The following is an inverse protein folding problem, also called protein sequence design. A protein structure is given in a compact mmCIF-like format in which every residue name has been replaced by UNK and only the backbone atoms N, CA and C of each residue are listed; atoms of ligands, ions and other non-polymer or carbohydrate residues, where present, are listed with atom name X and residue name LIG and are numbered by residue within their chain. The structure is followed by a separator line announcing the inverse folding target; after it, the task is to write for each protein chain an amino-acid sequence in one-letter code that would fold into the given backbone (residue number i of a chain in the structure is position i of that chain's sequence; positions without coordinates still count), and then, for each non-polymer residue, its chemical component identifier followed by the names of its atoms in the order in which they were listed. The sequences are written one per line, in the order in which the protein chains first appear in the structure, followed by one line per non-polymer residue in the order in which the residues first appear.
data_IF_726248315716
#
_entry.id   IF_726248315716
#
_cell.length_a   1.000
_cell.length_b   1.000
_cell.length_c   1.000
_cell.angle_alpha   90.00
_cell.angle_beta   90.00
_cell.angle_gamma   90.00
#
_symmetry.space_group_name_H-M   'P 1'
#
loop_
_entity.id
_entity.type
_entity.pdbx_description
1 polymer ?
#
# COMPACT_ATOMS: atom_id res chain seq x y z
N UNK A 1 -77.19 12.51 19.89
CA UNK A 1 -76.19 13.08 19.67
C UNK A 1 -74.85 12.00 19.50
N UNK A 2 -74.07 11.93 18.37
CA UNK A 2 -72.90 10.45 18.72
C UNK A 2 -72.40 11.70 18.89
N UNK A 3 -71.48 11.74 20.43
CA UNK A 3 -69.99 12.75 20.46
C UNK A 3 -69.27 12.21 19.04
N UNK A 4 -68.45 13.29 18.69
CA UNK A 4 -67.08 13.19 17.22
C UNK A 4 -66.34 11.78 18.65
N UNK A 5 -65.89 11.11 17.53
CA UNK A 5 -65.37 9.93 17.92
C UNK A 5 -63.85 10.51 18.63
N UNK A 6 -62.75 11.60 18.20
CA UNK A 6 -62.05 12.56 18.32
C UNK A 6 -61.93 12.94 19.56
N UNK A 7 -63.04 13.16 20.54
CA UNK A 7 -62.93 13.26 21.70
C UNK A 7 -63.04 12.09 22.88
N UNK A 8 -63.07 11.00 22.48
CA UNK A 8 -62.78 9.52 23.23
C UNK A 8 -61.81 9.58 24.04
N UNK A 9 -61.75 9.74 25.31
CA UNK A 9 -60.66 9.61 26.20
C UNK A 9 -59.12 8.49 25.42
N UNK A 10 -59.43 7.39 25.13
CA UNK A 10 -58.96 6.41 24.34
C UNK A 10 -57.94 6.44 22.76
N UNK A 11 -58.50 7.63 22.25
CA UNK A 11 -58.03 7.82 21.18
C UNK A 11 -57.01 9.22 21.31
N UNK A 12 -57.32 9.91 22.20
CA UNK A 12 -56.23 10.68 23.27
C UNK A 12 -54.88 10.06 23.87
N UNK A 13 -55.48 8.99 24.48
CA UNK A 13 -54.45 8.04 24.92
C UNK A 13 -53.62 7.07 23.89
N UNK A 14 -54.16 6.87 23.26
CA UNK A 14 -53.58 6.08 21.79
C UNK A 14 -52.51 6.97 20.92
N UNK A 15 -53.06 8.04 20.46
CA UNK A 15 -52.38 9.06 19.84
C UNK A 15 -51.07 9.48 20.78
N UNK A 16 -51.65 9.75 22.20
CA UNK A 16 -50.04 10.14 22.93
C UNK A 16 -49.36 8.96 22.88
N UNK A 17 -49.84 7.74 23.25
CA UNK A 17 -48.93 6.54 23.28
C UNK A 17 -48.02 6.28 21.69
N UNK A 18 -48.40 6.78 21.05
CA UNK A 18 -48.14 6.63 18.94
C UNK A 18 -46.80 7.43 19.17
N UNK A 19 -47.00 8.71 19.04
CA UNK A 19 -46.17 9.69 19.60
C UNK A 19 -44.90 9.44 20.81
N UNK A 20 -45.17 9.28 21.80
CA UNK A 20 -44.19 8.48 22.65
C UNK A 20 -43.07 7.72 22.33
N UNK A 21 -44.01 6.25 21.26
CA UNK A 21 -43.15 5.76 20.83
C UNK A 21 -42.23 6.03 19.81
N UNK A 22 -42.76 6.51 18.89
CA UNK A 22 -42.39 7.35 17.67
C UNK A 22 -40.81 8.24 18.25
N UNK A 23 -41.30 9.15 19.17
CA UNK A 23 -40.47 10.04 19.74
C UNK A 23 -38.98 9.42 20.60
N UNK A 24 -39.50 8.14 21.09
CA UNK A 24 -38.12 6.86 21.09
C UNK A 24 -37.55 6.32 20.65
N UNK A 25 -38.42 5.56 19.72
CA UNK A 25 -37.83 5.15 18.48
C UNK A 25 -37.46 5.88 17.56
N UNK A 26 -37.31 7.28 17.57
CA UNK A 26 -36.52 8.53 16.75
C UNK A 26 -35.32 8.24 17.96
N UNK A 27 -35.28 8.64 19.08
CA UNK A 27 -33.98 9.03 20.04
C UNK A 27 -33.31 8.03 19.98
N UNK A 28 -33.63 6.80 20.03
CA UNK A 28 -32.71 5.20 19.89
C UNK A 28 -32.00 5.40 18.40
N UNK A 29 -33.08 5.66 17.47
CA UNK A 29 -32.13 5.37 16.25
C UNK A 29 -31.37 6.47 15.71
N UNK A 30 -31.49 7.58 16.37
CA UNK A 30 -30.49 9.31 16.30
C UNK A 30 -29.43 8.77 17.02
N UNK A 31 -29.82 7.96 18.56
CA UNK A 31 -28.42 7.87 19.93
C UNK A 31 -27.15 6.51 18.68
N UNK A 32 -27.83 5.73 17.70
CA UNK A 32 -27.40 4.87 17.21
C UNK A 32 -26.66 5.40 16.20
N UNK A 33 -26.51 6.44 15.81
CA UNK A 33 -25.34 7.02 14.68
C UNK A 33 -24.99 8.00 15.00
N UNK A 34 -24.37 8.43 16.31
CA UNK A 34 -23.50 8.71 17.18
C UNK A 34 -22.30 7.98 17.53
N UNK A 35 -21.16 8.73 17.11
CA UNK A 35 -19.49 8.75 17.73
C UNK A 35 -19.18 9.93 18.30
N UNK A 36 -17.95 9.54 19.26
CA UNK A 36 -17.09 10.76 19.65
C UNK A 36 -15.93 10.30 18.78
N UNK A 37 -15.70 11.75 18.29
CA UNK A 37 -14.29 12.32 17.90
C UNK A 37 -12.81 11.61 18.75
N UNK A 38 -11.60 11.31 17.94
CA UNK A 38 -11.06 10.90 18.98
C UNK A 38 -10.35 12.23 19.55
N UNK A 39 -9.64 12.18 20.75
CA UNK A 39 -9.61 13.32 21.52
C UNK A 39 -7.90 13.11 20.98
N UNK A 40 -7.36 14.99 21.78
CA UNK A 40 -6.15 15.32 21.28
C UNK A 40 -4.87 14.29 21.70
N UNK A 41 -4.86 14.04 22.51
CA UNK A 41 -3.58 12.95 23.40
C UNK A 41 -3.81 11.46 22.27
N UNK A 42 -5.14 11.08 21.60
CA UNK A 42 -5.10 9.71 21.02
C UNK A 42 -4.23 10.38 19.55
N UNK A 43 -4.49 11.85 19.45
CA UNK A 43 -4.08 11.72 17.90
C UNK A 43 -2.77 12.36 17.70
N UNK A 44 -2.22 12.82 19.23
CA UNK A 44 -0.83 12.80 19.47
C UNK A 44 0.06 11.33 19.29
N UNK A 45 -0.52 10.68 20.42
CA UNK A 45 0.27 9.60 20.03
C UNK A 45 0.20 8.87 18.60
N UNK A 46 -0.83 8.88 18.20
CA UNK A 46 -1.04 8.40 16.93
C UNK A 46 -0.27 8.86 15.82
N UNK A 47 -0.07 10.20 15.56
CA UNK A 47 1.13 11.01 14.81
C UNK A 47 2.49 10.58 15.63
N UNK A 48 2.82 10.79 16.53
CA UNK A 48 4.01 10.16 16.78
C UNK A 48 4.45 8.74 16.39
N UNK A 49 3.51 7.75 16.69
CA UNK A 49 3.44 6.79 16.18
C UNK A 49 4.00 6.35 14.34
N UNK A 50 3.62 7.18 13.60
CA UNK A 50 3.73 7.19 11.90
C UNK A 50 5.05 8.40 11.69
N UNK A 51 5.18 9.61 12.50
CA UNK A 51 6.20 10.07 12.61
C UNK A 51 7.33 9.15 12.32
N UNK A 52 7.75 8.65 13.68
CA UNK A 52 8.56 7.51 14.34
C UNK A 52 9.24 6.45 12.74
N UNK A 53 7.76 6.10 12.29
CA UNK A 53 8.33 5.24 11.23
C UNK A 53 8.31 5.92 9.99
N UNK A 54 8.01 7.15 9.33
CA UNK A 54 8.72 7.63 8.13
C UNK A 54 9.87 8.67 8.51
N UNK A 55 10.27 8.88 9.26
CA UNK A 55 11.75 9.34 9.98
C UNK A 55 11.67 10.93 9.63
N UNK A 56 10.32 11.16 9.76
CA UNK A 56 9.52 12.78 9.69
C UNK A 56 8.63 13.37 10.24
N UNK A 57 8.54 14.36 10.74
CA UNK A 57 7.36 15.50 11.03
C UNK A 57 6.24 14.78 10.26
N UNK A 58 4.73 14.92 10.10
CA UNK A 58 3.76 15.10 9.89
C UNK A 58 3.35 16.53 9.44
N UNK A 59 3.31 16.86 7.95
CA UNK A 59 2.16 18.27 7.67
C UNK A 59 0.94 18.27 8.06
N UNK A 60 0.51 19.22 8.26
CA UNK A 60 -0.87 19.51 8.38
C UNK A 60 -2.22 19.30 7.94
N UNK A 61 -1.50 18.98 6.40
CA UNK A 61 -2.41 18.13 5.70
C UNK A 61 -2.79 16.23 6.12
N UNK A 62 -1.41 15.75 6.31
CA UNK A 62 -1.53 14.67 6.68
C UNK A 62 -1.60 14.57 8.72
N UNK A 63 -1.72 15.18 9.26
CA UNK A 63 -2.56 15.26 10.05
C UNK A 63 -3.95 15.43 10.21
N UNK A 64 -4.78 16.51 9.15
CA UNK A 64 -5.56 16.07 9.25
C UNK A 64 -6.54 14.84 8.37
N UNK A 65 -5.76 14.19 7.65
CA UNK A 65 -6.02 12.70 6.88
C UNK A 65 -5.83 11.33 8.21
N UNK A 66 -5.36 11.92 9.15
CA UNK A 66 -5.25 11.02 10.33
C UNK A 66 -6.24 10.94 10.84
N UNK A 67 -6.61 12.13 11.57
CA UNK A 67 -7.45 12.39 11.76
C UNK A 67 -8.74 11.65 11.50
N UNK A 68 -9.50 12.39 10.63
CA UNK A 68 -10.10 11.40 9.43
C UNK A 68 -10.02 10.57 9.24
N UNK A 69 -9.12 9.61 9.25
CA UNK A 69 -8.96 8.07 9.14
C UNK A 69 -9.64 7.44 10.56
N UNK A 70 -8.85 7.79 11.93
CA UNK A 70 -9.59 7.55 12.72
C UNK A 70 -11.19 7.58 13.16
N UNK A 71 -11.80 8.91 12.62
CA UNK A 71 -13.22 9.10 12.60
C UNK A 71 -13.76 8.00 11.84
N UNK A 72 -13.29 7.83 10.62
CA UNK A 72 -13.54 6.53 9.66
C UNK A 72 -13.88 4.99 10.59
N UNK A 73 -12.64 5.06 11.08
CA UNK A 73 -12.22 3.78 11.74
C UNK A 73 -13.21 3.52 12.69
N UNK A 74 -13.75 4.67 13.85
CA UNK A 74 -14.99 4.79 14.64
C UNK A 74 -15.97 4.36 14.07
N UNK A 75 -16.29 4.93 13.05
CA UNK A 75 -18.07 5.10 12.05
C UNK A 75 -17.97 3.88 11.70
N UNK A 76 -16.94 2.86 11.19
CA UNK A 76 -17.01 1.66 10.54
C UNK A 76 -17.17 0.08 11.77
N UNK A 77 -16.43 0.46 13.28
CA UNK A 77 -16.96 -0.36 14.13
C UNK A 77 -17.98 -0.04 14.57
N UNK A 78 -18.44 1.13 14.76
CA UNK A 78 -20.03 1.43 15.21
C UNK A 78 -20.86 0.83 14.00
N UNK A 79 -20.47 0.75 12.98
CA UNK A 79 -21.57 -0.17 11.89
C UNK A 79 -21.53 -1.32 12.05
N UNK A 80 -20.21 -2.06 12.60
CA UNK A 80 -20.25 -3.35 12.58
C UNK A 80 -20.91 -4.00 14.06
N UNK A 81 -20.68 -2.84 15.42
CA UNK A 81 -22.24 -3.39 16.48
C UNK A 81 -22.73 -3.20 15.80
N UNK A 82 -23.23 -2.23 15.21
CA UNK A 82 -24.68 -2.14 14.75
C UNK A 82 -25.51 -3.47 14.06
N UNK A 83 -24.39 -3.79 13.08
CA UNK A 83 -24.89 -4.79 12.21
C UNK A 83 -24.88 -6.00 12.78
N UNK A 84 -23.95 -6.33 14.14
CA UNK A 84 -24.48 -7.21 15.52
C UNK A 84 -23.34 -8.34 14.61
N UNK A 85 -21.86 -7.67 13.56
CA UNK A 85 -20.63 -8.94 12.96
C UNK A 85 -20.03 -9.49 14.47
N UNK A 86 -20.48 -8.45 15.66
CA UNK A 86 -19.14 -9.66 16.93
C UNK A 86 -20.43 -10.49 17.14
N UNK A 87 -21.48 -10.67 16.79
CA UNK A 87 -21.86 -12.01 17.34
C UNK A 87 -21.89 -13.27 16.45
N UNK A 88 -21.50 -12.78 15.28
CA UNK A 88 -21.53 -13.95 14.05
C UNK A 88 -20.32 -14.35 13.61
N UNK A 89 -19.37 -13.55 13.59
CA UNK A 89 -17.71 -13.45 13.44
C UNK A 89 -16.94 -14.64 14.63
N UNK A 90 -16.29 -15.61 14.26
CA UNK A 90 -15.88 -16.89 14.96
C UNK A 90 -14.78 -16.66 15.72
N UNK A 91 -13.61 -15.12 14.84
CA UNK A 91 -12.43 -15.08 15.86
C UNK A 91 -12.99 -14.03 16.77
N UNK A 92 -14.11 -13.29 16.77
CA UNK A 92 -14.53 -12.79 17.84
C UNK A 92 -14.96 -13.37 19.50
N UNK A 93 -15.76 -14.53 18.53
CA UNK A 93 -15.87 -15.37 19.93
C UNK A 93 -15.24 -15.97 20.50
N UNK A 94 -14.18 -16.65 20.02
CA UNK A 94 -12.54 -17.50 19.94
C UNK A 94 -12.07 -16.48 21.35
N UNK A 95 -12.16 -15.13 20.74
CA UNK A 95 -11.35 -14.06 21.41
C UNK A 95 -12.47 -13.83 22.91
N UNK A 96 -13.55 -13.14 22.71
CA UNK A 96 -14.28 -13.16 24.05
C UNK A 96 -14.18 -14.67 24.95
N UNK A 97 -13.93 -15.81 24.49
CA UNK A 97 -13.77 -16.51 25.07
C UNK A 97 -12.76 -16.95 25.96
N UNK A 98 -11.32 -16.25 25.33
CA UNK A 98 -9.82 -16.45 26.16
C UNK A 98 -10.31 -15.26 27.10
N UNK A 99 -10.59 -13.80 26.47
CA UNK A 99 -11.21 -12.84 27.79
C UNK A 99 -11.71 -13.50 29.27
N UNK A 100 -13.15 -13.93 28.49
CA UNK A 100 -13.85 -14.88 29.72
C UNK A 100 -13.02 -15.79 30.57
N UNK A 101 -12.11 -17.02 29.85
CA UNK A 101 -11.29 -17.63 30.81
C UNK A 101 -10.42 -16.99 31.63
N UNK A 102 -9.60 -15.61 30.67
CA UNK A 102 -8.37 -14.54 32.00
C UNK A 102 -8.72 -14.22 32.62
N UNK A 103 -10.17 -14.10 32.90
CA UNK A 103 -10.92 -13.30 33.83
C UNK A 103 -11.59 -14.25 34.55
N UNK A 104 -11.40 -15.52 34.78
CA UNK A 104 -11.85 -16.20 35.81
C UNK A 104 -12.98 -16.65 35.84
N UNK A 105 -13.84 -16.20 34.60
CA UNK A 105 -15.40 -16.54 34.35
C UNK A 105 -15.75 -18.26 34.21
N UNK A 106 -16.12 -18.69 35.24
CA UNK A 106 -17.00 -20.08 35.11
C UNK A 106 -18.07 -19.83 34.42
N UNK A 107 -18.29 -21.48 34.13
CA UNK A 107 -19.89 -21.89 33.07
C UNK A 107 -19.01 -22.44 32.05
N UNK A 108 -20.31 -22.85 31.08
CA UNK A 108 -20.65 -23.41 29.86
C UNK A 108 -19.58 -21.94 28.73
N UNK A 109 -19.35 -22.62 28.06
CA UNK A 109 -18.88 -21.47 26.60
C UNK A 109 -19.96 -20.25 26.66
N UNK A 110 -21.23 -20.86 26.19
CA UNK A 110 -22.20 -20.23 26.22
C UNK A 110 -22.50 -19.18 27.60
N UNK A 111 -22.56 -19.84 28.47
CA UNK A 111 -22.44 -18.75 29.85
C UNK A 111 -21.32 -17.97 29.78
N UNK A 112 -20.05 -18.03 29.58
CA UNK A 112 -18.62 -17.32 29.43
C UNK A 112 -19.37 -16.08 28.37
N UNK A 113 -19.81 -16.59 27.42
CA UNK A 113 -19.96 -15.68 26.12
C UNK A 113 -20.78 -14.25 26.15
N UNK A 114 -22.26 -15.24 27.45
CA UNK A 114 -23.47 -14.27 27.59
C UNK A 114 -22.81 -13.07 28.60
N UNK A 115 -21.83 -13.81 29.39
CA UNK A 115 -21.33 -12.90 30.29
C UNK A 115 -20.61 -11.89 29.72
N UNK A 116 -19.39 -12.09 28.69
CA UNK A 116 -18.31 -11.36 28.26
C UNK A 116 -19.01 -9.94 27.15
N UNK A 117 -20.35 -10.97 26.45
CA UNK A 117 -21.12 -9.40 25.60
C UNK A 117 -21.77 -8.70 26.90
N UNK A 118 -22.82 -9.15 28.25
CA UNK A 118 -22.91 -8.28 29.03
C UNK A 118 -21.86 -7.14 29.35
N UNK A 119 -20.36 -7.80 29.31
CA UNK A 119 -19.61 -6.84 30.27
C UNK A 119 -19.64 -5.73 29.46
N UNK A 120 -19.28 -5.98 28.15
CA UNK A 120 -19.47 -5.06 27.04
C UNK A 120 -17.81 -5.40 26.68
N UNK A 121 -16.94 -6.39 26.69
CA UNK A 121 -15.39 -7.08 26.68
C UNK A 121 -15.63 -6.75 25.26
N UNK A 122 -16.17 -7.16 24.20
CA UNK A 122 -16.12 -6.44 22.54
C UNK A 122 -15.46 -4.89 22.27
N UNK A 123 -16.42 -4.35 23.37
CA UNK A 123 -15.91 -2.80 22.75
C UNK A 123 -14.78 -2.47 23.11
N UNK A 124 -13.56 -2.91 24.47
CA UNK A 124 -12.42 -2.76 24.88
C UNK A 124 -11.38 -3.26 23.87
N UNK A 125 -11.64 -4.71 23.38
CA UNK A 125 -10.41 -5.20 22.93
C UNK A 125 -10.15 -5.03 21.50
N UNK A 126 -8.87 -4.41 21.58
CA UNK A 126 -8.29 -3.87 20.00
C UNK A 126 -8.45 -5.08 19.03
N UNK A 127 -8.17 -6.07 19.30
CA UNK A 127 -8.10 -7.18 18.04
C UNK A 127 -9.42 -7.47 17.57
N UNK A 128 -10.34 -7.11 18.12
CA UNK A 128 -11.96 -7.37 17.86
C UNK A 128 -12.48 -6.16 17.37
N UNK A 129 -11.83 -5.39 17.26
CA UNK A 129 -12.28 -3.74 17.17
C UNK A 129 -11.69 -3.83 15.43
N UNK A 130 -10.17 -4.48 15.47
CA UNK A 130 -9.98 -4.60 13.97
C UNK A 130 -10.39 -5.61 13.58
N UNK A 131 -10.77 -6.94 14.04
CA UNK A 131 -11.61 -7.68 13.09
C UNK A 131 -12.62 -7.22 12.81
N UNK A 132 -13.47 -6.81 13.20
CA UNK A 132 -15.04 -5.89 12.74
C UNK A 132 -14.51 -4.98 11.83
N UNK A 133 -13.79 -3.89 12.30
CA UNK A 133 -13.33 -2.77 10.63
C UNK A 133 -13.17 -3.75 9.95
N UNK A 134 -12.25 -4.95 10.06
CA UNK A 134 -11.58 -5.04 8.74
C UNK A 134 -12.84 -6.49 7.84
N UNK A 135 -14.03 -6.30 8.58
CA UNK A 135 -15.03 -6.75 7.83
C UNK A 135 -15.69 -5.92 7.27
N UNK A 136 -15.85 -4.92 8.43
CA UNK A 136 -16.75 -3.90 7.31
C UNK A 136 -16.18 -3.83 5.99
N UNK A 137 -14.61 -2.99 6.39
CA UNK A 137 -14.15 -2.89 4.49
C UNK A 137 -14.57 -3.95 3.75
N UNK A 138 -14.42 -5.10 4.13
CA UNK A 138 -14.65 -6.12 3.02
C UNK A 138 -15.84 -6.34 2.46
N UNK A 139 -17.33 -5.36 3.27
CA UNK A 139 -18.39 -5.56 2.88
C UNK A 139 -18.21 -4.07 2.41
N UNK A 140 -17.55 -3.08 2.44
CA UNK A 140 -18.03 -2.28 1.99
C UNK A 140 -16.86 -2.36 0.19
N UNK A 141 -16.04 -2.87 0.44
CA UNK A 141 -15.63 -3.20 -0.84
C UNK A 141 -16.20 -3.89 -1.99
N UNK A 142 -17.51 -5.01 -1.24
CA UNK A 142 -18.06 -5.81 -2.14
C UNK A 142 -19.59 -5.32 -2.53
N UNK A 143 -19.72 -3.75 -1.79
CA UNK A 143 -21.10 -3.43 -1.45
C UNK A 143 -21.65 -2.72 -3.23
N UNK A 144 -20.77 -2.46 -3.93
CA UNK A 144 -21.16 -2.08 -5.21
C UNK A 144 -20.82 -3.36 -6.35
N UNK A 145 -21.11 -3.10 -7.71
CA UNK A 145 -21.18 -3.92 -8.61
C UNK A 145 -19.85 -4.68 -8.64
N UNK A 146 -19.78 -5.23 -8.70
CA UNK A 146 -18.10 -5.85 -9.22
C UNK A 146 -18.30 -6.52 -10.66
N UNK A 147 -17.90 -5.16 -11.48
CA UNK A 147 -18.31 -5.89 -12.98
C UNK A 147 -16.52 -6.31 -13.50
N UNK A 148 -16.78 -7.46 -13.94
CA UNK A 148 -15.78 -7.64 -14.96
C UNK A 148 -14.87 -6.77 -15.98
N UNK A 149 -13.66 -6.44 -15.47
CA UNK A 149 -13.43 -5.00 -17.10
C UNK A 149 -13.89 -6.09 -18.34
N UNK A 150 -14.76 -4.88 -19.23
CA UNK A 150 -14.84 -5.28 -20.50
C UNK A 150 -13.27 -5.20 -21.06
N UNK A 151 -13.26 -5.99 -22.42
CA UNK A 151 -11.90 -6.03 -23.33
C UNK A 151 -11.41 -4.27 -23.85
N UNK A 152 -12.47 -3.23 -23.61
CA UNK A 152 -12.38 -1.83 -23.95
C UNK A 152 -11.91 -0.97 -23.26
N UNK A 153 -11.96 -1.60 -21.98
CA UNK A 153 -11.97 -0.80 -20.84
C UNK A 153 -10.43 -1.38 -20.62
N UNK A 154 -9.89 -2.01 -20.95
CA UNK A 154 -8.45 -2.89 -20.42
C UNK A 154 -7.77 -2.64 -21.50
N UNK A 155 -8.18 -2.24 -22.73
CA UNK A 155 -7.20 -1.66 -23.52
C UNK A 155 -7.23 -0.46 -23.70
N UNK A 156 -8.37 0.53 -23.17
CA UNK A 156 -7.55 2.03 -22.88
C UNK A 156 -6.97 1.86 -21.67
N UNK A 157 -7.26 1.41 -20.67
CA UNK A 157 -6.15 1.50 -19.46
C UNK A 157 -4.57 0.98 -20.15
N UNK A 158 -4.34 0.39 -21.02
CA UNK A 158 -2.87 -0.53 -21.52
C UNK A 158 -2.40 1.13 -22.11
N UNK A 159 -3.65 1.62 -23.04
CA UNK A 159 -3.04 2.87 -23.61
C UNK A 159 -2.89 3.91 -23.54
N UNK A 160 -3.82 4.33 -22.06
CA UNK A 160 -3.38 5.29 -21.20
C UNK A 160 -1.87 5.26 -20.48
N UNK A 161 -1.22 4.26 -20.20
CA UNK A 161 0.17 4.18 -19.82
C UNK A 161 0.80 2.88 -20.52
N UNK A 162 1.20 2.85 -21.46
CA UNK A 162 2.08 2.21 -22.36
C UNK A 162 3.49 1.86 -21.46
N UNK A 163 4.24 3.35 -21.35
CA UNK A 163 5.23 3.11 -21.01
C UNK A 163 5.59 2.36 -19.70
N UNK A 164 4.34 2.37 -18.90
CA UNK A 164 4.45 1.13 -17.39
C UNK A 164 4.66 0.23 -17.84
N UNK A 165 4.31 -0.50 -18.76
CA UNK A 165 4.36 -1.59 -19.34
C UNK A 165 5.45 -2.43 -20.47
N UNK A 166 6.52 -1.62 -20.26
CA UNK A 166 7.76 -1.68 -20.94
C UNK A 166 8.66 -2.10 -20.24
N UNK A 167 8.89 -3.57 -20.38
CA UNK A 167 10.56 -4.07 -19.68
C UNK A 167 11.58 -2.77 -19.87
N UNK A 168 12.53 -3.16 -18.68
CA UNK A 168 13.20 -2.71 -18.57
C UNK A 168 14.60 -2.96 -19.25
N UNK A 169 15.29 -1.85 -19.84
CA UNK A 169 16.44 -2.12 -20.76
C UNK A 169 17.55 -2.79 -19.88
N UNK A 170 18.44 -3.53 -20.64
CA UNK A 170 19.33 -4.50 -20.56
C UNK A 170 20.82 -3.99 -21.34
N UNK A 171 21.59 -4.47 -20.63
CA UNK A 171 22.93 -3.84 -20.94
C UNK A 171 23.94 -5.37 -20.66
N UNK A 172 24.72 -5.61 -22.17
CA UNK A 172 26.49 -6.31 -21.39
C UNK A 172 27.28 -5.79 -21.89
N UNK A 173 28.26 -6.41 -21.35
CA UNK A 173 29.68 -5.39 -21.25
C UNK A 173 30.53 -6.43 -20.68
N UNK A 174 31.97 -5.80 -21.29
CA UNK A 174 32.60 -6.06 -20.29
C UNK A 174 33.36 -4.97 -19.81
N UNK A 175 34.33 -5.02 -18.68
CA UNK A 175 34.79 -4.12 -17.99
C UNK A 175 36.20 -4.43 -17.40
N UNK A 176 37.19 -3.64 -17.06
CA UNK A 176 38.39 -3.49 -16.24
C UNK A 176 38.03 -2.57 -15.13
N UNK A 177 38.21 -3.54 -14.05
CA UNK A 177 37.89 -2.96 -12.74
C UNK A 177 39.32 -2.01 -12.54
N UNK A 178 39.77 -0.64 -12.01
CA UNK A 178 40.81 -0.16 -10.75
C UNK A 178 40.17 0.28 -9.83
N UNK A 179 40.88 -0.43 -8.38
CA UNK A 179 40.08 -0.40 -7.06
C UNK A 179 40.99 0.96 -6.70
N UNK A 180 39.97 1.44 -5.86
CA UNK A 180 39.73 2.99 -5.30
C UNK A 180 41.22 2.86 -3.96
N UNK A 181 41.69 1.34 -3.65
CA UNK A 181 42.57 0.81 -2.23
C UNK A 181 44.00 1.32 -2.99
N UNK A 182 43.93 1.42 -3.95
CA UNK A 182 45.31 1.06 -5.39
C UNK A 182 45.99 2.64 -5.18
N UNK A 183 47.28 3.02 -5.16
CA UNK A 183 47.75 4.56 -5.55
C UNK A 183 47.23 4.50 -7.08
N UNK A 184 47.03 5.37 -7.31
CA UNK A 184 47.16 6.03 -8.66
C UNK A 184 45.93 5.72 -9.29
N UNK A 185 45.40 5.42 -9.64
CA UNK A 185 44.01 4.73 -9.63
C UNK A 185 43.35 6.02 -10.84
N UNK A 186 43.44 6.67 -11.12
CA UNK A 186 42.89 7.77 -12.06
C UNK A 186 43.96 7.70 -13.38
N UNK A 187 45.59 7.75 -13.02
CA UNK A 187 46.45 7.27 -13.86
C UNK A 187 46.63 5.98 -14.67
N UNK A 188 46.52 5.15 -13.27
CA UNK A 188 46.23 3.64 -14.10
C UNK A 188 45.05 3.19 -15.28
N UNK A 189 44.56 3.94 -14.68
CA UNK A 189 42.32 3.74 -15.61
C UNK A 189 42.72 4.65 -17.09
N UNK A 190 43.63 5.74 -17.16
CA UNK A 190 44.20 6.61 -18.05
C UNK A 190 45.10 5.50 -19.22
N UNK A 191 46.54 5.31 -18.47
CA UNK A 191 47.57 4.95 -18.92
C UNK A 191 46.33 3.41 -20.20
N UNK A 192 45.53 2.66 -19.21
CA UNK A 192 45.24 1.75 -19.49
C UNK A 192 44.47 1.76 -20.37
N UNK A 193 43.34 2.84 -20.92
CA UNK A 193 42.41 3.17 -21.79
C UNK A 193 43.15 3.62 -23.06
N UNK A 194 44.60 4.24 -23.01
CA UNK A 194 45.09 4.73 -24.12
C UNK A 194 45.84 3.66 -24.74
N UNK A 195 46.66 2.76 -23.79
CA UNK A 195 46.81 1.52 -24.71
C UNK A 195 45.79 0.93 -25.45
N UNK A 196 44.94 0.10 -24.88
CA UNK A 196 43.95 -0.40 -25.66
C UNK A 196 43.24 0.82 -26.72
N UNK A 197 43.23 1.98 -26.91
CA UNK A 197 42.35 2.75 -27.96
C UNK A 197 44.04 2.74 -28.48
N UNK A 198 45.51 2.68 -29.10
CA UNK A 198 46.28 2.61 -29.65
C UNK A 198 46.44 1.18 -29.94
N UNK A 199 45.77 0.13 -29.91
CA UNK A 199 45.98 -1.23 -30.10
C UNK A 199 46.99 -2.07 -29.84
N UNK A 200 47.75 -0.90 -28.85
CA UNK A 200 49.26 -1.49 -28.09
C UNK A 200 48.75 -2.85 -27.05
N UNK A 201 47.45 -2.88 -26.60
CA UNK A 201 47.17 -4.13 -25.98
C UNK A 201 46.23 -4.38 -26.48
N UNK A 202 45.69 -6.13 -26.48
CA UNK A 202 44.53 -6.71 -26.56
C UNK A 202 43.76 -6.67 -25.22
N UNK A 203 42.38 -6.93 -25.82
CA UNK A 203 41.50 -7.09 -24.92
C UNK A 203 41.55 -8.02 -23.68
N UNK A 204 42.17 -9.31 -24.04
CA UNK A 204 41.75 -10.19 -23.25
C UNK A 204 43.54 -9.72 -22.21
N UNK A 205 44.35 -9.54 -22.59
CA UNK A 205 45.76 -8.72 -22.10
C UNK A 205 45.50 -7.49 -21.14
N UNK A 206 44.53 -6.50 -21.46
CA UNK A 206 44.03 -5.75 -20.46
C UNK A 206 43.29 -5.94 -19.36
N UNK A 207 41.94 -6.93 -19.36
CA UNK A 207 41.53 -7.80 -18.79
C UNK A 207 42.57 -8.57 -17.57
N UNK A 208 43.66 -8.59 -17.53
CA UNK A 208 44.50 -9.75 -16.61
C UNK A 208 45.27 -8.22 -16.13
N UNK A 209 45.37 -6.89 -16.44
CA UNK A 209 45.90 -6.02 -15.55
C UNK A 209 44.35 -5.14 -14.99
N UNK A 210 43.53 -5.25 -14.94
CA UNK A 210 42.70 -5.18 -13.76
C UNK A 210 42.50 -5.33 -12.49
N UNK A 211 42.18 -4.79 -11.70
CA UNK A 211 41.91 -5.29 -10.24
C UNK A 211 40.37 -6.15 -10.24
N UNK A 212 40.75 -7.37 -9.26
CA UNK A 212 39.74 -8.37 -9.20
C UNK A 212 38.49 -7.71 -8.54
N UNK A 213 37.57 -7.88 -9.14
CA UNK A 213 35.81 -7.29 -9.10
C UNK A 213 35.15 -8.55 -8.46
N UNK A 214 34.11 -8.42 -7.52
CA UNK A 214 33.51 -9.33 -6.93
C UNK A 214 32.59 -10.08 -8.31
N UNK A 215 32.14 -9.12 -9.13
CA UNK A 215 30.63 -10.13 -9.99
C UNK A 215 31.96 -9.98 -11.28
N UNK A 216 33.19 -10.23 -11.10
CA UNK A 216 33.89 -10.65 -12.13
C UNK A 216 33.88 -9.36 -13.73
N UNK A 217 34.49 -10.03 -14.96
CA UNK A 217 34.47 -8.30 -15.57
C UNK A 217 34.08 -8.74 -17.03
N UNK A 218 32.40 -9.60 -16.85
CA UNK A 218 32.00 -9.85 -17.87
C UNK A 218 30.43 -9.71 -17.18
N UNK A 219 29.38 -8.59 -17.83
CA UNK A 219 28.41 -8.95 -17.49
C UNK A 219 27.30 -9.40 -18.24
N UNK A 220 26.20 -9.93 -18.66
CA UNK A 220 25.14 -9.94 -19.56
C UNK A 220 24.07 -10.07 -19.20
N UNK A 221 23.16 -8.86 -19.71
CA UNK A 221 21.49 -8.91 -19.89
C UNK A 221 21.12 -8.44 -18.37
N UNK A 222 22.19 -7.20 -17.75
CA UNK A 222 21.54 -6.43 -16.75
C UNK A 222 20.94 -5.68 -17.06
N UNK A 223 19.68 -5.61 -16.05
CA UNK A 223 18.55 -4.13 -15.89
C UNK A 223 19.62 -3.28 -15.49
N UNK A 224 19.00 -2.50 -15.70
CA UNK A 224 19.51 -0.59 -14.86
C UNK A 224 19.46 -1.09 -13.46
N UNK A 225 18.40 -1.26 -13.12
CA UNK A 225 17.97 -1.73 -11.55
C UNK A 225 19.87 -2.53 -11.01
N UNK A 226 19.67 -3.46 -11.38
CA UNK A 226 20.54 -4.51 -11.25
C UNK A 226 22.48 -3.79 -11.44
N UNK A 227 22.24 -2.97 -11.92
CA UNK A 227 23.59 -1.64 -12.55
C UNK A 227 24.07 -0.85 -11.14
N UNK A 228 22.89 -0.08 -11.07
CA UNK A 228 22.80 0.77 -9.95
C UNK A 228 23.12 0.25 -8.63
N UNK A 229 22.49 -0.71 -7.96
CA UNK A 229 22.78 -1.68 -7.10
C UNK A 229 23.86 -2.49 -6.90
N UNK A 230 24.85 -2.34 -8.27
CA UNK A 230 26.14 -3.17 -8.40
C UNK A 230 27.10 -2.09 -8.17
N UNK A 231 26.99 -1.55 -9.07
CA UNK A 231 28.13 -0.33 -9.42
C UNK A 231 27.48 1.21 -8.91
N UNK A 232 26.62 1.52 -8.64
CA UNK A 232 26.03 2.24 -7.64
C UNK A 232 25.09 3.32 -9.08
N UNK A 233 24.92 4.37 -7.98
CA UNK A 233 24.02 5.70 -9.28
C UNK A 233 24.78 6.12 -10.51
N UNK A 234 25.92 6.77 -10.34
CA UNK A 234 26.34 7.17 -11.49
C UNK A 234 26.94 6.62 -13.04
N UNK A 235 27.55 5.19 -12.76
CA UNK A 235 27.91 4.01 -13.59
C UNK A 235 26.19 3.64 -14.14
N UNK A 236 25.49 3.39 -13.62
CA UNK A 236 23.91 3.14 -14.29
C UNK A 236 23.72 4.28 -14.99
N UNK A 237 23.78 5.34 -15.12
CA UNK A 237 23.34 6.29 -15.17
C UNK A 237 24.62 7.10 -16.64
N UNK A 238 25.49 6.58 -16.85
CA UNK A 238 26.68 6.57 -17.65
C UNK A 238 26.53 5.39 -18.90
N UNK A 239 25.78 4.29 -17.97
CA UNK A 239 25.47 3.19 -19.14
C UNK A 239 24.33 3.52 -20.14
N UNK A 240 23.04 4.23 -18.91
CA UNK A 240 22.03 4.64 -20.02
C UNK A 240 22.08 5.59 -20.87
N UNK A 241 23.34 6.40 -20.62
CA UNK A 241 23.67 7.49 -21.75
C UNK A 241 24.44 7.05 -23.35
N UNK A 242 25.17 6.25 -22.57
CA UNK A 242 26.19 5.61 -23.69
C UNK A 242 25.65 4.14 -24.53
N UNK A 243 24.92 3.49 -23.68
CA UNK A 243 25.06 2.09 -24.48
C UNK A 243 24.59 2.26 -26.02
N UNK A 244 23.49 2.64 -26.36
CA UNK A 244 23.36 2.81 -27.63
C UNK A 244 24.03 3.35 -28.79
N UNK A 245 24.76 4.27 -28.32
CA UNK A 245 25.90 4.80 -29.45
C UNK A 245 27.13 3.79 -29.40
N UNK A 246 27.48 3.65 -28.73
CA UNK A 246 28.59 2.63 -27.99
C UNK A 246 28.72 0.91 -28.57
N UNK A 247 27.36 0.52 -29.15
CA UNK A 247 27.34 -0.24 -29.92
C UNK A 247 27.89 -0.93 -31.36
N UNK A 248 28.03 0.50 -31.61
CA UNK A 248 28.39 0.53 -33.38
C UNK A 248 29.97 1.10 -33.16
N UNK A 249 30.84 1.31 -32.11
CA UNK A 249 32.09 1.42 -32.21
C UNK A 249 32.81 0.39 -31.73
N UNK A 250 32.47 -0.39 -30.25
CA UNK A 250 32.83 -1.59 -30.01
C UNK A 250 34.02 -1.31 -29.25
N UNK A 251 34.09 -0.21 -28.60
CA UNK A 251 35.54 0.06 -28.83
C UNK A 251 35.51 0.53 -26.71
N UNK A 252 36.72 0.13 -26.02
CA UNK A 252 37.07 0.86 -24.50
C UNK A 252 36.79 2.21 -24.57
N UNK A 253 35.74 2.26 -23.74
CA UNK A 253 35.20 3.34 -23.00
C UNK A 253 35.58 3.92 -21.50
N UNK A 254 35.45 5.00 -21.17
CA UNK A 254 35.66 5.20 -19.51
C UNK A 254 36.87 6.25 -19.50
N UNK A 255 36.81 6.21 -17.86
CA UNK A 255 37.14 5.85 -17.01
C UNK A 255 35.78 6.20 -16.38
N UNK A 256 34.59 5.00 -15.98
CA UNK A 256 33.41 5.63 -15.48
C UNK A 256 33.68 5.13 -13.85
N UNK A 257 33.22 6.15 -12.74
CA UNK A 257 33.36 5.90 -11.90
C UNK A 257 32.14 5.12 -11.10
N UNK A 258 32.29 4.19 -10.21
CA UNK A 258 31.51 3.33 -9.30
C UNK A 258 31.79 3.39 -7.92
N UNK A 259 30.74 2.51 -6.52
CA UNK A 259 31.08 3.06 -5.20
C UNK A 259 32.32 2.40 -4.88
N UNK A 260 32.91 1.77 -6.02
CA UNK A 260 34.22 0.86 -6.02
C UNK A 260 35.70 1.37 -6.06
N UNK A 261 35.69 2.17 -7.05
CA UNK A 261 36.79 2.75 -8.01
C UNK A 261 36.42 2.98 -9.61
N UNK A 262 37.24 3.23 -10.44
CA UNK A 262 36.86 3.48 -11.86
C UNK A 262 36.75 1.99 -12.61
N UNK A 263 36.08 1.86 -13.95
CA UNK A 263 35.71 0.91 -14.52
C UNK A 263 36.53 1.41 -16.08
N UNK A 264 36.83 1.06 -16.89
CA UNK A 264 36.42 0.79 -18.41
C UNK A 264 35.89 -0.29 -18.93
N UNK A 265 34.94 0.41 -19.81
CA UNK A 265 33.72 -0.55 -19.89
C UNK A 265 33.89 -0.59 -21.94
N UNK A 266 33.73 -1.76 -22.05
CA UNK A 266 33.30 -1.82 -23.31
C UNK A 266 31.75 -2.58 -23.36
N UNK A 267 30.61 -1.89 -24.36
CA UNK A 267 29.82 -2.50 -24.45
C UNK A 267 29.61 -3.65 -25.23
N UNK A 268 29.17 -4.88 -25.15
CA UNK A 268 28.50 -5.85 -25.88
C UNK A 268 27.57 -5.89 -26.49
N UNK A 269 26.32 -5.68 -25.78
CA UNK A 269 25.24 -5.87 -26.12
C UNK A 269 24.23 -4.61 -25.50
N UNK A 270 23.16 -3.83 -26.01
CA UNK A 270 22.11 -3.06 -25.60
C UNK A 270 20.70 -3.88 -25.98
N UNK A 271 19.64 -4.20 -25.35
CA UNK A 271 18.29 -4.55 -25.36
C UNK A 271 17.39 -3.13 -25.24
N UNK A 272 16.68 -2.60 -25.85
CA UNK A 272 16.06 -1.58 -25.42
C UNK A 272 14.62 -1.96 -24.75
N UNK A 273 14.49 -0.85 -24.00
CA UNK A 273 13.02 -1.63 -23.06
C UNK A 273 11.98 -1.71 -24.21
N UNK A 274 11.27 -3.05 -24.27
CA UNK A 274 10.48 -3.48 -25.11
C UNK A 274 9.30 -3.42 -24.74
N UNK A 275 7.92 -3.03 -25.34
CA UNK A 275 6.72 -2.65 -24.70
C UNK A 275 6.23 -4.22 -24.71
N UNK A 276 5.46 -4.38 -23.43
CA UNK A 276 5.36 -5.97 -23.21
C UNK A 276 3.65 -6.24 -24.10
N UNK A 277 3.70 -6.91 -24.68
CA UNK A 277 2.72 -7.08 -25.37
C UNK A 277 1.14 -6.94 -24.65
N UNK A 278 0.21 -6.30 -25.08
CA UNK A 278 -1.42 -6.06 -24.12
C UNK A 278 -1.55 -7.63 -24.01
N UNK A 279 -1.34 -8.65 -24.38
CA UNK A 279 -1.93 -9.92 -24.00
C UNK A 279 -1.35 -10.51 -23.01
N UNK A 280 0.03 -10.44 -22.61
CA UNK A 280 1.23 -10.65 -21.51
C UNK A 280 0.49 -9.82 -20.42
N UNK A 281 0.04 -8.76 -20.68
CA UNK A 281 0.11 -8.12 -19.10
C UNK A 281 -1.87 -7.65 -19.13
N UNK A 282 -2.50 -8.48 -19.90
CA UNK A 282 -4.19 -8.09 -19.92
C UNK A 282 -4.50 -8.83 -18.65
N UNK A 283 -3.86 -10.01 -17.98
CA UNK A 283 -4.30 -10.34 -16.58
C UNK A 283 -4.15 -9.79 -15.37
N UNK A 284 -2.50 -9.27 -15.36
CA UNK A 284 -2.17 -8.27 -13.98
C UNK A 284 -3.23 -6.64 -14.73
N UNK A 285 -3.51 -5.96 -15.22
CA UNK A 285 -4.32 -5.36 -15.77
C UNK A 285 -5.88 -5.52 -15.19
N UNK A 286 -6.20 -6.75 -15.55
CA UNK A 286 -7.63 -7.07 -14.67
C UNK A 286 -7.73 -6.89 -13.48
N UNK A 287 -6.79 -7.53 -12.87
CA UNK A 287 -6.77 -7.26 -11.49
C UNK A 287 -6.29 -6.12 -11.16
N UNK A 288 -5.46 -5.32 -11.11
CA UNK A 288 -5.71 -3.79 -10.96
C UNK A 288 -6.85 -2.94 -11.55
N UNK A 289 -7.62 -3.37 -12.06
CA UNK A 289 -9.04 -2.00 -12.28
C UNK A 289 -9.75 -2.87 -11.54
N UNK A 290 -10.03 -4.46 -11.47
CA UNK A 290 -11.02 -5.02 -9.99
C UNK A 290 -10.39 -4.26 -8.75
N UNK A 291 -9.23 -4.34 -8.68
CA UNK A 291 -8.88 -3.78 -6.97
C UNK A 291 -9.31 -2.30 -6.85
N UNK A 292 -9.18 -1.52 -8.02
CA UNK A 292 -9.25 -0.27 -8.37
C UNK A 292 -10.82 0.23 -7.72
N UNK A 293 -11.45 -0.73 -8.72
CA UNK A 293 -12.85 -1.01 -8.25
C UNK A 293 -13.19 -1.13 -6.83
N UNK A 294 -12.67 -1.84 -6.38
CA UNK A 294 -12.93 -2.45 -5.09
C UNK A 294 -12.77 -1.23 -3.99
N UNK A 295 -11.41 -0.89 -4.22
CA UNK A 295 -11.03 0.49 -3.27
C UNK A 295 -11.98 1.64 -3.62
N UNK A 296 -12.47 2.00 -4.59
CA UNK A 296 -13.82 3.17 -5.09
C UNK A 296 -14.83 2.96 -4.25
N UNK A 297 -15.49 1.55 -4.42
CA UNK A 297 -16.71 1.04 -3.86
C UNK A 297 -16.33 0.94 -2.20
N UNK A 298 -15.23 1.18 -1.80
CA UNK A 298 -14.91 1.09 -0.02
C UNK A 298 -15.09 2.61 0.67
N UNK A 299 -14.63 3.51 -0.67
CA UNK A 299 -14.52 4.80 0.04
C UNK A 299 -15.92 5.13 -0.37
N UNK A 300 -16.89 5.01 -1.85
CA UNK A 300 -18.14 5.48 -1.48
C UNK A 300 -18.92 4.96 -0.24
N UNK A 301 -18.82 3.28 0.34
CA UNK A 301 -19.61 3.05 0.94
C UNK A 301 -19.02 3.63 2.38
N UNK A 302 -17.53 3.89 2.74
CA UNK A 302 -17.29 5.27 3.92
C UNK A 302 -18.02 6.60 4.03
N UNK A 303 -17.75 6.93 2.57
CA UNK A 303 -18.60 8.25 2.53
C UNK A 303 -20.47 8.22 3.10
N UNK A 304 -21.11 6.92 2.15
CA UNK A 304 -22.68 7.34 2.58
C UNK A 304 -22.46 6.69 4.23
N UNK A 305 -21.93 6.30 5.05
CA UNK A 305 -21.75 6.02 6.44
C UNK A 305 -21.22 7.31 6.65
N UNK A 306 -20.38 8.35 6.58
CA UNK A 306 -20.26 9.54 6.79
C UNK A 306 -21.27 10.58 6.61
N UNK A 307 -22.28 10.51 6.25
CA UNK A 307 -23.07 11.14 6.21
C UNK A 307 -24.89 10.47 6.75
N UNK A 308 -24.36 9.40 7.28
CA UNK A 308 -25.27 8.98 8.22
C UNK A 308 -24.90 9.48 9.52
N UNK A 309 -23.48 9.25 10.06
CA UNK A 309 -22.69 9.21 11.53
C UNK A 309 -22.73 10.60 11.76
N UNK A 310 -23.21 10.96 13.07
CA UNK A 310 -22.61 12.38 13.67
C UNK A 310 -21.45 11.85 14.91
N UNK A 311 -20.30 12.77 14.10
CA UNK A 311 -19.17 13.24 14.95
C UNK A 311 -19.39 14.43 16.25
N UNK A 312 -19.47 13.69 17.67
CA UNK A 312 -19.73 14.65 18.61
C UNK A 312 -18.02 15.16 19.04
N UNK A 313 -17.71 16.10 19.38
CA UNK A 313 -16.58 16.72 20.16
C UNK A 313 -16.26 15.67 21.35
N UNK A 314 -14.45 15.62 21.90
CA UNK A 314 -14.63 14.19 23.04
C UNK A 314 -15.13 15.26 24.35
#
# INVERSE_FOLDING_TARGET
MIKPWYRRPLIHFLVLGCLLYAAERWRLQYAAYQITAPDAAFLIDAAVQVETLQGRPLSPAQHAALRQHEIDQRILFSEALRRELHLSDPVVKQRLLRNAAFLGMDGSAEQQMNTALSLELHRGDEVIRRRLIQRMEALGSASGALTAPTEAQLRAAYEADRARWSGEPSYSFQHIFISADKRGMQQRAQDLLQRLRSGALSDAAALSQGDSFLLGSEMSQVSAYHLERSFGESFSQWMQQHSAASLQSSHWQGPVASAYGLHLVKITGFHPATERAFDSVRSPLREELLQQQRANNLQDFIEQLRQRYRVRSP
#
